data_IF_322555573553
#
_entry.id   IF_322555573553
#
_cell.length_a   1.000
_cell.length_b   1.000
_cell.length_c   1.000
_cell.angle_alpha   90.00
_cell.angle_beta   90.00
_cell.angle_gamma   90.00
#
_symmetry.space_group_name_H-M   'P 1'
#
loop_
_entity.id
_entity.type
_entity.pdbx_description
1 polymer ?
#
# COMPACT_ATOMS: atom_id res chain seq x y z
N UNK A 1 46.47 -25.49 -13.39
CA UNK A 1 47.21 -24.79 -12.47
C UNK A 1 47.05 -24.30 -11.26
N UNK A 2 47.21 -23.77 -9.86
CA UNK A 2 46.77 -24.86 -9.34
C UNK A 2 45.00 -24.12 -8.21
N UNK A 3 44.81 -25.43 -7.51
CA UNK A 3 43.82 -25.02 -6.58
C UNK A 3 44.03 -24.03 -5.28
N UNK A 4 43.51 -22.87 -4.44
CA UNK A 4 43.68 -23.38 -3.34
C UNK A 4 42.21 -23.33 -2.60
N UNK A 5 41.82 -24.38 -1.91
CA UNK A 5 40.99 -24.75 -1.08
C UNK A 5 41.22 -23.78 0.50
N UNK A 6 40.41 -22.97 1.41
CA UNK A 6 40.61 -22.25 2.23
C UNK A 6 38.99 -22.43 3.38
N UNK A 7 38.95 -24.16 3.60
CA UNK A 7 38.10 -24.27 4.64
C UNK A 7 37.92 -22.99 6.00
N UNK A 8 37.00 -22.49 6.81
CA UNK A 8 36.93 -21.67 8.00
C UNK A 8 35.49 -22.39 8.37
N UNK A 9 36.76 -23.47 9.58
CA UNK A 9 35.48 -24.08 10.86
C UNK A 9 35.38 -23.03 11.85
N UNK A 10 33.79 -22.29 12.04
CA UNK A 10 34.01 -21.35 13.61
C UNK A 10 33.07 -22.22 14.35
N UNK A 11 33.26 -22.07 15.59
CA UNK A 11 32.85 -23.14 17.01
C UNK A 11 31.85 -22.28 17.63
N UNK A 12 30.38 -22.68 17.35
CA UNK A 12 29.42 -22.55 18.60
C UNK A 12 30.12 -22.80 20.15
N UNK A 13 29.88 -21.04 20.59
CA UNK A 13 30.08 -21.78 22.20
C UNK A 13 28.43 -21.22 22.61
N UNK A 14 28.00 -22.40 23.01
CA UNK A 14 26.49 -22.02 24.04
C UNK A 14 26.95 -22.40 25.16
N UNK A 15 26.61 -21.10 25.92
CA UNK A 15 26.74 -20.85 27.60
C UNK A 15 24.67 -21.09 28.26
N UNK A 16 24.84 -22.55 28.92
CA UNK A 16 23.46 -22.50 29.52
C UNK A 16 24.05 -21.65 30.93
N UNK A 17 23.13 -21.10 30.96
CA UNK A 17 22.99 -21.04 32.97
C UNK A 17 21.79 -21.51 33.55
N UNK A 18 21.88 -22.91 34.00
CA UNK A 18 20.90 -23.22 34.92
C UNK A 18 20.97 -22.97 36.69
N UNK A 19 20.31 -22.23 37.39
CA UNK A 19 20.01 -22.13 38.26
C UNK A 19 18.80 -22.39 39.22
N UNK A 20 19.13 -23.40 39.89
CA UNK A 20 18.08 -24.20 40.65
C UNK A 20 18.61 -23.31 42.00
N UNK A 21 17.42 -22.90 42.74
CA UNK A 21 17.24 -22.27 44.38
C UNK A 21 16.28 -22.19 44.72
N UNK A 22 15.68 -22.83 46.03
CA UNK A 22 14.80 -22.98 46.27
C UNK A 22 14.40 -22.39 47.58
N UNK A 23 13.61 -21.67 47.99
CA UNK A 23 12.93 -21.40 49.75
C UNK A 23 12.39 -20.06 49.67
N UNK A 24 11.24 -20.66 50.38
CA UNK A 24 10.36 -20.04 51.05
C UNK A 24 9.74 -18.89 51.03
N UNK A 25 8.20 -19.22 51.10
CA UNK A 25 7.04 -18.56 51.93
C UNK A 25 7.48 -17.01 52.11
N UNK A 26 6.41 -15.93 51.16
CA UNK A 26 6.35 -14.67 52.12
C UNK A 26 4.92 -14.46 51.60
N UNK A 27 4.24 -14.14 52.32
CA UNK A 27 2.01 -13.80 52.07
C UNK A 27 1.72 -12.52 51.40
N UNK A 28 1.43 -11.74 50.43
CA UNK A 28 0.53 -10.69 50.37
C UNK A 28 1.26 -9.80 49.79
N UNK A 29 -0.17 -9.68 48.37
CA UNK A 29 0.75 -8.30 47.35
C UNK A 29 -0.35 -8.67 46.15
N UNK A 30 -1.66 -8.01 46.34
CA UNK A 30 -2.52 -8.20 45.23
C UNK A 30 -1.99 -6.91 44.30
N UNK A 31 -1.15 -7.83 43.49
CA UNK A 31 -0.75 -7.08 42.09
C UNK A 31 -1.89 -7.35 41.12
N UNK A 32 -2.35 -6.87 40.69
CA UNK A 32 -2.85 -6.64 38.98
C UNK A 32 -2.03 -6.89 38.14
N UNK A 33 -2.02 -8.23 37.46
CA UNK A 33 -1.38 -8.67 36.46
C UNK A 33 -2.16 -7.87 35.34
N UNK A 34 -1.59 -6.75 34.75
CA UNK A 34 -1.90 -5.76 33.59
C UNK A 34 -0.75 -7.40 32.60
N UNK A 35 -1.68 -7.91 31.86
CA UNK A 35 -1.30 -8.24 31.09
C UNK A 35 -1.41 -7.47 29.69
N UNK A 36 -0.06 -7.21 29.50
CA UNK A 36 0.11 -6.15 28.44
C UNK A 36 0.08 -7.34 27.05
N UNK A 37 -1.16 -6.96 26.44
CA UNK A 37 -1.31 -7.22 25.20
C UNK A 37 -0.48 -6.56 24.28
N UNK A 38 0.81 -7.04 24.21
CA UNK A 38 1.88 -6.50 23.02
C UNK A 38 1.14 -6.88 21.99
N UNK A 39 -0.15 -5.98 21.61
CA UNK A 39 -0.33 -5.27 19.86
C UNK A 39 0.85 -4.47 19.35
N UNK A 40 1.49 -5.42 18.86
CA UNK A 40 2.44 -4.25 18.16
C UNK A 40 1.93 -3.51 17.11
N UNK A 41 1.72 -2.02 17.89
CA UNK A 41 0.84 -0.72 16.56
C UNK A 41 1.03 -0.76 15.31
N UNK A 42 1.22 -2.39 14.48
CA UNK A 42 1.40 -1.48 12.86
C UNK A 42 1.19 -0.19 12.42
N UNK A 43 2.69 0.13 12.13
CA UNK A 43 2.33 1.37 11.22
C UNK A 43 1.60 1.36 10.06
N UNK A 44 0.84 2.45 10.29
CA UNK A 44 -0.67 2.50 9.32
C UNK A 44 -0.37 3.72 8.41
N UNK A 45 0.57 4.28 8.98
CA UNK A 45 0.40 6.13 8.55
C UNK A 45 1.99 6.45 7.77
N UNK A 46 1.88 6.38 6.52
CA UNK A 46 3.32 6.60 5.61
C UNK A 46 3.32 7.80 5.01
N UNK A 47 4.96 8.69 4.60
CA UNK A 47 4.60 9.78 3.63
C UNK A 47 5.03 9.01 2.40
N UNK A 48 4.30 9.95 1.29
CA UNK A 48 4.61 9.82 -0.09
C UNK A 48 5.98 9.80 -0.47
N UNK A 49 6.31 8.35 -0.98
CA UNK A 49 7.52 7.97 -1.25
C UNK A 49 8.02 6.98 -0.35
N UNK A 50 6.85 6.78 0.84
CA UNK A 50 7.55 5.86 1.59
C UNK A 50 7.14 4.22 1.05
N UNK A 51 7.30 3.20 1.08
CA UNK A 51 6.89 1.78 0.65
C UNK A 51 5.74 1.53 1.62
N UNK A 52 4.78 0.76 1.07
CA UNK A 52 3.56 -0.29 1.86
C UNK A 52 4.54 -1.28 2.60
N UNK A 53 3.97 -2.15 3.60
CA UNK A 53 4.58 -3.25 4.00
C UNK A 53 4.16 -4.25 2.81
N UNK A 54 4.53 -5.46 2.58
CA UNK A 54 4.11 -6.46 1.61
C UNK A 54 2.79 -6.86 1.59
N UNK A 55 1.86 -6.83 0.31
CA UNK A 55 0.23 -6.94 0.17
C UNK A 55 0.99 -8.18 -0.65
N UNK A 56 -0.74 -9.08 -0.09
CA UNK A 56 -0.88 -10.40 -0.43
C UNK A 56 -1.80 -9.76 -1.96
N UNK A 57 -1.47 -10.67 -3.43
CA UNK A 57 -2.84 -10.64 -4.18
C UNK A 57 -3.93 -11.58 -4.16
N UNK A 58 -5.37 -10.81 -4.35
CA UNK A 58 -6.49 -11.38 -4.06
C UNK A 58 -6.89 -11.77 -5.79
N UNK A 59 -6.04 -12.19 -6.59
CA UNK A 59 -6.26 -12.77 -7.84
C UNK A 59 -5.82 -14.09 -7.66
N UNK A 60 -6.86 -15.43 -8.13
CA UNK A 60 -6.47 -16.83 -8.18
C UNK A 60 -5.23 -17.04 -8.65
N UNK A 61 -5.51 -16.24 -9.92
CA UNK A 61 -4.09 -16.66 -10.91
C UNK A 61 -2.60 -15.82 -10.41
N UNK A 62 -2.82 -15.31 -9.37
CA UNK A 62 -1.45 -15.25 -8.87
C UNK A 62 -1.56 -14.87 -7.10
N UNK A 63 -2.19 -15.74 -6.37
CA UNK A 63 -2.69 -16.06 -5.38
C UNK A 63 -1.52 -15.69 -4.13
N UNK A 64 0.37 -16.36 -4.98
CA UNK A 64 0.90 -16.31 -3.99
C UNK A 64 1.50 -14.96 -4.51
N UNK A 65 1.31 -14.36 -4.91
CA UNK A 65 2.14 -13.01 -5.52
C UNK A 65 2.03 -11.97 -4.43
N UNK A 66 3.22 -11.43 -3.95
CA UNK A 66 3.10 -10.75 -2.85
C UNK A 66 3.94 -8.96 -3.78
N UNK A 67 3.44 -8.24 -3.23
CA UNK A 67 3.63 -6.70 -4.21
C UNK A 67 3.79 -5.50 -2.87
N UNK A 68 4.93 -4.43 -2.90
CA UNK A 68 4.46 -3.24 -2.27
C UNK A 68 3.81 -2.07 -3.38
N UNK A 69 3.31 -1.21 -2.92
CA UNK A 69 2.86 -0.16 -3.69
C UNK A 69 3.47 1.19 -2.59
N UNK A 70 4.20 2.29 -3.57
CA UNK A 70 4.88 3.64 -2.93
C UNK A 70 3.84 4.67 -3.73
N UNK A 71 3.08 5.05 -3.07
CA UNK A 71 2.24 6.50 -3.74
C UNK A 71 3.55 7.46 -3.40
N UNK A 72 4.13 7.89 -4.95
CA UNK A 72 5.01 9.19 -4.67
C UNK A 72 4.52 10.91 -5.06
N UNK A 73 3.59 10.80 -5.66
CA UNK A 73 2.97 12.19 -5.80
C UNK A 73 1.59 12.17 -5.97
N UNK A 74 0.97 12.89 -5.58
CA UNK A 74 -0.40 13.66 -5.63
C UNK A 74 -0.83 15.18 -6.19
N UNK A 75 -1.74 14.89 -7.37
CA UNK A 75 -2.07 16.26 -8.04
C UNK A 75 -3.71 16.41 -8.59
N UNK A 76 -4.01 17.32 -7.54
CA UNK A 76 -5.33 18.26 -7.96
C UNK A 76 -5.59 18.64 -9.30
N UNK A 77 -6.05 17.71 -10.61
CA UNK A 77 -6.26 18.59 -11.84
C UNK A 77 -7.32 19.57 -11.72
N UNK A 78 -8.08 20.15 -12.45
CA UNK A 78 -8.46 21.26 -12.88
C UNK A 78 -9.56 20.99 -13.68
N UNK A 79 -10.80 21.73 -13.30
CA UNK A 79 -12.62 22.03 -14.54
C UNK A 79 -12.43 21.49 -15.77
N UNK A 80 -11.31 22.15 -16.44
CA UNK A 80 -10.60 21.86 -17.46
C UNK A 80 -10.07 20.42 -18.19
N UNK A 81 -9.52 20.07 -17.00
CA UNK A 81 -9.28 18.63 -17.26
C UNK A 81 -10.03 17.78 -17.35
N UNK A 82 -11.22 17.85 -16.30
CA UNK A 82 -12.49 17.09 -16.17
C UNK A 82 -13.35 17.23 -17.99
N UNK A 83 -13.48 18.68 -18.26
CA UNK A 83 -14.40 19.10 -19.50
C UNK A 83 -13.43 18.32 -20.83
N UNK A 84 -12.28 18.49 -20.85
CA UNK A 84 -11.08 17.80 -21.82
C UNK A 84 -10.91 16.50 -21.70
N UNK A 85 -11.36 15.26 -20.56
CA UNK A 85 -11.24 14.16 -20.90
C UNK A 85 -12.42 13.33 -21.52
N UNK A 86 -12.89 13.78 -21.71
CA UNK A 86 -14.49 13.18 -22.44
C UNK A 86 -15.33 12.43 -22.10
N UNK A 87 -14.91 12.50 -20.25
CA UNK A 87 -15.64 11.72 -19.82
C UNK A 87 -16.95 12.49 -19.75
N UNK A 88 -18.72 11.84 -19.63
CA UNK A 88 -19.73 12.72 -19.45
C UNK A 88 -20.20 13.56 -17.98
N UNK A 89 -20.66 14.12 -18.42
CA UNK A 89 -20.76 14.95 -16.66
C UNK A 89 -21.99 14.25 -15.90
N UNK A 90 -21.88 13.82 -14.84
CA UNK A 90 -22.84 13.16 -14.07
C UNK A 90 -23.97 14.25 -13.32
N UNK A 91 -24.71 14.28 -13.58
CA UNK A 91 -25.54 15.34 -13.29
C UNK A 91 -26.25 14.98 -12.03
N UNK A 92 -25.94 13.51 -11.63
CA UNK A 92 -27.09 13.04 -10.19
C UNK A 92 -25.74 13.25 -8.96
N UNK A 93 -24.45 13.32 -9.29
CA UNK A 93 -23.46 13.39 -8.26
C UNK A 93 -23.10 15.01 -7.96
N UNK A 94 -23.31 15.49 -9.17
CA UNK A 94 -22.88 17.03 -8.75
C UNK A 94 -21.36 16.81 -9.98
N UNK A 95 -20.55 18.30 -9.79
CA UNK A 95 -19.11 18.66 -10.91
C UNK A 95 -18.24 18.00 -9.77
N UNK A 96 -17.65 16.89 -11.13
CA UNK A 96 -16.27 16.51 -10.31
C UNK A 96 -15.17 17.14 -10.70
N UNK A 97 -13.99 17.04 -9.63
CA UNK A 97 -12.21 16.97 -10.30
C UNK A 97 -11.59 15.65 -10.17
N UNK A 98 -10.55 15.65 -11.24
CA UNK A 98 -10.16 14.18 -10.93
C UNK A 98 -8.82 14.47 -10.24
N UNK A 99 -8.06 13.87 -9.21
CA UNK A 99 -6.73 13.25 -8.69
C UNK A 99 -6.60 12.65 -9.04
N UNK A 100 -5.08 12.83 -9.55
CA UNK A 100 -3.78 11.86 -10.34
C UNK A 100 -2.92 11.62 -9.25
N UNK A 101 -2.95 10.38 -8.93
CA UNK A 101 -1.56 9.77 -8.10
C UNK A 101 -0.65 9.21 -8.61
N UNK A 102 0.46 9.20 -8.95
CA UNK A 102 1.73 8.22 -9.34
C UNK A 102 2.33 7.43 -8.18
N UNK A 103 2.50 6.21 -8.31
CA UNK A 103 2.66 5.41 -7.63
C UNK A 103 4.00 4.39 -8.44
N UNK A 104 4.85 3.74 -7.49
CA UNK A 104 5.23 2.87 -7.92
C UNK A 104 4.88 1.49 -7.34
N UNK A 105 4.99 0.58 -8.16
CA UNK A 105 4.25 -0.50 -7.90
C UNK A 105 5.37 -1.87 -7.93
N UNK A 106 5.84 -2.54 -6.88
CA UNK A 106 7.05 -3.05 -6.98
C UNK A 106 6.11 -4.82 -6.89
N UNK A 107 6.89 -5.53 -7.85
CA UNK A 107 6.13 -7.14 -7.50
C UNK A 107 7.33 -7.73 -6.98
N UNK A 108 7.30 -8.67 -5.68
CA UNK A 108 8.48 -8.72 -4.56
C UNK A 108 8.69 -10.20 -5.13
N UNK A 109 7.95 -11.22 -4.82
CA UNK A 109 7.90 -12.58 -5.04
C UNK A 109 6.24 -12.97 -5.34
N UNK A 110 6.43 -14.45 -5.69
CA UNK A 110 5.53 -15.24 -6.13
C UNK A 110 5.02 -15.24 -7.77
N UNK A 111 3.71 -15.91 -8.18
CA UNK A 111 3.68 -16.07 -9.30
C UNK A 111 3.64 -14.33 -10.15
N UNK A 112 4.24 -13.87 -11.44
CA UNK A 112 4.08 -12.79 -12.09
C UNK A 112 2.41 -12.30 -12.06
N UNK A 113 2.53 -10.79 -11.74
CA UNK A 113 1.46 -10.06 -10.91
C UNK A 113 0.96 -8.96 -12.35
N UNK A 114 -0.07 -8.88 -13.16
CA UNK A 114 -0.42 -7.76 -13.62
C UNK A 114 -0.38 -6.14 -12.91
N UNK A 115 -0.05 -5.32 -13.81
CA UNK A 115 -0.04 -3.97 -13.24
C UNK A 115 -1.22 -3.78 -12.55
N UNK A 116 -2.48 -3.62 -13.00
CA UNK A 116 -4.08 -3.76 -12.30
C UNK A 116 -4.31 -4.16 -11.48
N UNK A 117 -3.94 -5.35 -11.16
CA UNK A 117 -4.17 -6.21 -10.21
C UNK A 117 -3.20 -5.88 -8.45
N UNK A 118 -2.38 -4.55 -8.88
CA UNK A 118 -1.75 -4.24 -7.88
C UNK A 118 -1.96 -2.76 -7.43
N UNK A 119 -2.51 -2.19 -8.11
CA UNK A 119 -3.69 -0.61 -7.73
C UNK A 119 -4.53 -0.96 -7.34
N UNK A 120 -5.71 -1.80 -7.93
CA UNK A 120 -6.92 -1.78 -7.52
C UNK A 120 -7.64 -1.56 -6.26
N UNK A 121 -6.58 -1.79 -5.28
CA UNK A 121 -7.12 -1.20 -4.00
C UNK A 121 -6.49 0.13 -3.16
N UNK A 122 -5.78 0.87 -4.22
CA UNK A 122 -5.88 2.45 -3.97
C UNK A 122 -7.18 2.67 -4.23
N UNK A 123 -7.20 3.97 -3.20
CA UNK A 123 -8.30 5.13 -2.38
C UNK A 123 -7.68 6.24 -2.15
N UNK A 124 -8.68 7.23 -2.90
CA UNK A 124 -8.20 8.60 -2.80
C UNK A 124 -9.66 9.23 -1.34
N UNK A 125 -9.11 9.78 -0.34
CA UNK A 125 -9.46 10.32 0.74
C UNK A 125 -9.83 11.65 0.71
N UNK A 126 -10.60 12.28 0.96
CA UNK A 126 -10.87 14.02 0.66
C UNK A 126 -11.06 14.33 2.19
N UNK A 127 -10.96 16.00 1.85
CA UNK A 127 -11.05 16.38 3.70
C UNK A 127 -12.26 17.02 4.45
N UNK A 128 -13.31 16.22 3.66
CA UNK A 128 -14.37 15.76 4.33
C UNK A 128 -14.66 14.23 4.93
N UNK A 129 -13.91 13.17 4.69
CA UNK A 129 -13.85 11.82 4.64
C UNK A 129 -14.10 11.14 3.56
N UNK A 130 -15.04 11.52 2.02
CA UNK A 130 -15.33 11.00 1.78
C UNK A 130 -14.06 10.16 1.30
N UNK A 131 -14.63 8.65 0.11
CA UNK A 131 -13.30 8.08 -0.12
C UNK A 131 -13.99 7.35 -1.60
N UNK A 132 -12.94 7.51 -2.74
CA UNK A 132 -13.36 7.26 -4.06
C UNK A 132 -12.42 6.03 -4.43
N UNK A 133 -13.27 5.28 -5.17
CA UNK A 133 -12.13 4.44 -5.87
C UNK A 133 -11.33 5.20 -7.12
N UNK A 134 -10.23 4.64 -7.47
CA UNK A 134 -9.67 4.65 -9.29
C UNK A 134 -10.96 4.82 -10.04
N UNK A 135 -11.10 5.73 -11.25
CA UNK A 135 -11.95 5.86 -11.95
C UNK A 135 -11.54 4.55 -12.81
N UNK A 136 -12.77 3.41 -13.27
CA UNK A 136 -12.69 2.63 -14.29
C UNK A 136 -13.52 3.28 -15.36
N UNK A 137 -13.03 3.05 -16.47
CA UNK A 137 -13.77 3.39 -18.03
C UNK A 137 -13.84 2.31 -18.78
N UNK A 138 -15.08 1.60 -18.94
CA UNK A 138 -15.68 0.82 -19.52
C UNK A 138 -15.34 0.50 -20.70
N UNK A 139 -16.00 1.85 -21.39
CA UNK A 139 -16.15 2.23 -22.82
C UNK A 139 -15.10 3.00 -23.08
N UNK A 140 -14.59 3.49 -24.16
CA UNK A 140 -13.63 4.45 -24.56
C UNK A 140 -12.56 4.99 -23.43
N UNK A 141 -11.68 5.58 -23.48
CA UNK A 141 -10.96 6.00 -22.51
C UNK A 141 -11.04 7.57 -22.04
N UNK A 142 -10.73 7.81 -20.77
CA UNK A 142 -10.62 9.36 -19.88
C UNK A 142 -9.09 9.41 -20.62
N UNK A 143 -9.20 11.00 -21.10
CA UNK A 143 -8.17 11.10 -21.58
C UNK A 143 -7.28 12.51 -20.27
N UNK A 144 -6.43 12.02 -19.76
CA UNK A 144 -5.87 12.35 -18.71
C UNK A 144 -3.99 12.82 -19.29
N UNK A 145 -3.86 14.35 -20.13
CA UNK A 145 -2.86 14.64 -20.53
C UNK A 145 -1.24 14.30 -19.56
N UNK A 146 -1.80 14.56 -18.24
CA UNK A 146 -0.43 14.60 -17.33
C UNK A 146 -0.76 12.89 -16.56
N UNK A 147 -1.79 12.02 -16.53
CA UNK A 147 -1.55 11.01 -16.28
C UNK A 147 -1.98 9.78 -17.12
N UNK A 148 -0.91 9.39 -17.73
CA UNK A 148 -1.64 8.38 -19.03
C UNK A 148 -1.82 7.19 -18.45
N UNK A 149 -3.19 6.47 -18.89
CA UNK A 149 -3.51 5.49 -18.74
C UNK A 149 -2.05 3.95 -18.71
N UNK A 150 -2.40 3.25 -17.52
CA UNK A 150 -1.24 2.73 -17.28
C UNK A 150 -1.09 1.10 -18.46
N UNK A 151 -0.75 0.38 -18.66
CA UNK A 151 -0.68 -0.49 -19.32
C UNK A 151 -1.32 -2.09 -17.95
N UNK A 152 -2.80 -2.10 -17.40
CA UNK A 152 -2.93 -2.98 -16.98
C UNK A 152 -2.38 -4.28 -17.17
N UNK A 153 -2.23 -4.45 -17.97
CA UNK A 153 -2.40 -5.70 -18.77
C UNK A 153 -0.50 -6.60 -18.51
N UNK A 154 -0.33 -5.36 -18.77
CA UNK A 154 1.54 -5.42 -18.15
C UNK A 154 2.03 -6.51 -16.82
N UNK A 155 2.50 -7.57 -17.19
CA UNK A 155 3.28 -8.36 -16.29
C UNK A 155 4.27 -8.44 -15.51
N UNK A 156 4.25 -7.99 -14.26
CA UNK A 156 6.07 -8.04 -13.44
C UNK A 156 6.53 -9.07 -12.99
N UNK A 157 7.43 -9.76 -12.88
CA UNK A 157 8.31 -10.82 -12.69
C UNK A 157 8.63 -10.13 -11.38
N UNK A 158 8.93 -11.09 -9.96
CA UNK A 158 9.57 -10.90 -9.16
C UNK A 158 10.84 -9.95 -8.89
N UNK A 159 10.91 -8.68 -8.18
CA UNK A 159 11.85 -7.66 -8.40
C UNK A 159 11.92 -6.81 -9.60
N UNK A 160 10.71 -6.70 -10.26
CA UNK A 160 10.08 -5.90 -10.93
C UNK A 160 9.25 -4.89 -10.43
N UNK A 161 9.11 -3.35 -11.08
CA UNK A 161 8.84 -2.42 -11.00
C UNK A 161 8.37 -1.49 -11.95
N UNK A 162 6.90 -1.26 -11.96
CA UNK A 162 6.07 -0.13 -12.55
C UNK A 162 5.57 1.24 -12.43
N UNK A 163 5.96 2.07 -12.92
CA UNK A 163 5.29 3.36 -12.47
C UNK A 163 4.09 3.77 -13.37
N UNK A 164 3.05 4.26 -12.28
CA UNK A 164 1.89 4.43 -12.69
C UNK A 164 1.21 5.23 -12.43
N UNK A 165 0.34 5.98 -13.16
CA UNK A 165 -0.48 7.14 -13.01
C UNK A 165 -1.88 6.69 -12.75
N UNK A 166 -3.01 6.88 -12.02
CA UNK A 166 -4.36 6.55 -11.84
C UNK A 166 -4.89 7.46 -10.98
N UNK A 167 -6.14 7.88 -11.93
CA UNK A 167 -6.91 9.02 -11.96
C UNK A 167 -8.21 8.55 -11.00
N UNK A 168 -8.15 9.94 -10.16
CA UNK A 168 -9.90 9.97 -9.05
C UNK A 168 -10.49 10.50 -9.18
N UNK A 169 -11.79 10.74 -8.93
CA UNK A 169 -13.05 11.43 -9.03
C UNK A 169 -12.85 12.10 -8.11
N UNK A 170 -12.91 13.12 -7.15
CA UNK A 170 -13.42 13.74 -6.05
C UNK A 170 -14.58 14.84 -6.13
N UNK A 171 -15.41 15.35 -5.30
CA UNK A 171 -16.42 16.42 -5.76
C UNK A 171 -15.98 17.60 -5.68
N UNK A 172 -16.05 18.77 -6.55
CA UNK A 172 -15.31 19.96 -7.13
C UNK A 172 -15.55 20.55 -5.63
N UNK A 173 -14.73 21.09 -5.15
CA UNK A 173 -14.70 22.25 -3.93
C UNK A 173 -13.80 21.46 -2.63
N UNK A 174 -13.50 20.15 -3.00
CA UNK A 174 -13.47 18.92 -1.75
C UNK A 174 -11.59 18.90 -2.37
N UNK A 175 -10.59 18.33 -1.47
CA UNK A 175 -9.01 18.51 -1.52
C UNK A 175 -9.03 17.06 -1.16
N UNK A 176 -7.82 16.33 -2.31
CA UNK A 176 -7.20 15.44 -1.63
C UNK A 176 -6.67 15.51 -0.24
N UNK A 177 -7.13 14.57 1.11
CA UNK A 177 -6.44 14.49 2.07
C UNK A 177 -5.77 13.05 2.46
N UNK A 178 -5.42 12.11 1.73
CA UNK A 178 -4.60 10.93 1.49
C UNK A 178 -4.98 10.11 0.41
N UNK A 179 -4.14 9.17 0.28
CA UNK A 179 -4.21 8.11 -0.63
C UNK A 179 -4.28 6.91 0.43
N UNK A 180 -4.86 6.35 0.21
CA UNK A 180 -4.95 5.16 1.35
C UNK A 180 -5.37 3.84 0.30
N UNK A 181 -4.59 2.47 0.88
CA UNK A 181 -4.27 1.50 0.03
C UNK A 181 -5.42 0.68 1.58
N UNK A 182 -6.19 0.12 0.56
CA UNK A 182 -7.19 -1.22 1.28
C UNK A 182 -6.89 -2.97 1.68
N UNK A 183 -7.14 -2.27 3.29
CA UNK A 183 -6.55 -3.80 4.02
C UNK A 183 -7.77 -5.07 3.81
N UNK A 184 -9.08 -4.50 3.47
CA UNK A 184 -10.17 -5.29 3.20
C UNK A 184 -10.91 -4.86 3.87
N UNK A 185 -12.04 -5.47 4.25
CA UNK A 185 -13.31 -5.21 5.22
C UNK A 185 -13.01 -4.25 6.57
N UNK A 186 -12.15 -5.56 7.36
CA UNK A 186 -12.25 -5.41 8.67
C UNK A 186 -11.07 -4.81 9.36
N UNK A 187 -10.05 -4.30 8.43
CA UNK A 187 -9.13 -3.86 8.77
C UNK A 187 -8.97 -2.51 8.44
N UNK A 188 -8.13 -1.28 9.08
CA UNK A 188 -7.75 0.04 8.79
C UNK A 188 -7.16 0.20 7.63
N UNK A 189 -6.93 0.98 6.80
CA UNK A 189 -6.30 1.02 5.23
C UNK A 189 -4.80 1.69 5.94
N UNK A 190 -4.06 1.08 4.95
CA UNK A 190 -2.98 2.05 4.80
C UNK A 190 -2.88 3.67 4.52
N UNK A 191 -2.48 4.75 5.19
CA UNK A 191 -2.60 6.22 4.53
C UNK A 191 -1.64 6.93 4.45
N UNK A 192 -1.28 7.72 3.29
CA UNK A 192 -0.48 8.74 2.99
C UNK A 192 -1.15 10.02 2.90
N UNK A 193 -0.82 10.47 4.20
CA UNK A 193 -1.26 12.06 4.02
C UNK A 193 -1.39 13.18 3.09
N UNK A 194 -1.68 13.72 2.05
CA UNK A 194 -1.48 14.45 1.19
C UNK A 194 -1.00 15.95 1.75
N UNK A 195 -0.23 16.69 1.98
CA UNK A 195 0.12 17.90 2.49
C UNK A 195 0.03 18.55 1.43
N UNK A 196 -0.87 19.59 1.43
CA UNK A 196 -1.05 20.82 0.13
C UNK A 196 -0.42 22.07 0.55
#
# INVERSE_FOLDING_TARGET
MPATVGALALALAVTGCDDSGSGKRGKGGSGSHSSASGGSDEKKTYRLGEESPEQESSKTTSKDGKYTVTPTKVETGTKADMENSGLKKDDKNGPKIPVYVWSTLTHKSGTAMEVGDMDDKLVMKTNTGGRTRALIVLMGAAKWPNCPEPDSSKKLSPGQSEKVCTAFLIPEGQKAAAVELSQGYYKAPLEWPVTN
#
